data_IF_486125933884
#
_entry.id   IF_486125933884
#
_cell.length_a   1.000
_cell.length_b   1.000
_cell.length_c   1.000
_cell.angle_alpha   90.00
_cell.angle_beta   90.00
_cell.angle_gamma   90.00
#
_symmetry.space_group_name_H-M   'P 1'
#
loop_
_entity.id
_entity.type
_entity.pdbx_description
1 polymer ?
#
# COMPACT_ATOMS: atom_id res chain seq x y z
N UNK A 1 18.28 -39.97 18.07
CA UNK A 1 17.51 -38.74 18.23
C UNK A 1 16.84 -38.01 18.24
N UNK A 2 16.44 -37.32 19.03
CA UNK A 2 15.49 -36.59 19.81
C UNK A 2 14.73 -35.60 18.62
N UNK A 3 13.31 -36.21 18.15
CA UNK A 3 12.60 -35.63 17.39
C UNK A 3 11.89 -34.26 18.08
N UNK A 4 12.16 -33.19 17.07
CA UNK A 4 12.14 -31.81 17.00
C UNK A 4 10.26 -31.93 17.84
N UNK A 5 9.82 -31.56 19.16
CA UNK A 5 8.26 -31.50 19.47
C UNK A 5 8.58 -29.94 19.11
N UNK A 6 8.05 -29.33 18.54
CA UNK A 6 7.23 -27.82 18.14
C UNK A 6 6.15 -28.62 17.84
N UNK A 7 4.98 -28.42 18.26
CA UNK A 7 3.71 -28.17 18.25
C UNK A 7 3.21 -26.96 17.18
N UNK A 8 2.93 -27.48 16.27
CA UNK A 8 2.80 -26.19 14.54
C UNK A 8 1.18 -26.17 14.96
N UNK A 9 0.96 -25.98 16.39
CA UNK A 9 -0.44 -25.53 17.24
C UNK A 9 -1.11 -24.59 18.00
N UNK A 10 -1.28 -22.76 17.24
CA UNK A 10 -0.77 -22.02 17.98
C UNK A 10 -0.90 -21.00 17.26
N UNK A 11 -1.24 -20.74 16.03
CA UNK A 11 -1.73 -19.07 15.12
C UNK A 11 -2.46 -19.45 14.41
N UNK A 12 -3.76 -20.23 14.18
CA UNK A 12 -4.44 -20.06 13.24
C UNK A 12 -5.44 -18.83 12.48
N UNK A 13 -4.89 -18.50 11.33
CA UNK A 13 -5.09 -16.89 11.14
C UNK A 13 -4.14 -16.97 9.15
N UNK A 14 -4.45 -15.82 8.36
CA UNK A 14 -3.83 -15.54 7.53
C UNK A 14 -2.64 -14.70 7.49
N UNK A 15 -1.20 -15.55 7.66
CA UNK A 15 0.37 -15.43 8.21
C UNK A 15 0.13 -13.95 7.20
N UNK A 16 -0.11 -13.64 6.02
CA UNK A 16 0.22 -12.53 5.45
C UNK A 16 -0.51 -11.40 5.96
N UNK A 17 -1.86 -11.65 6.35
CA UNK A 17 -2.96 -10.12 7.26
C UNK A 17 -1.73 -10.21 8.69
N UNK A 18 -1.47 -11.14 9.30
CA UNK A 18 -0.74 -10.85 10.44
C UNK A 18 0.61 -10.06 10.23
N UNK A 19 1.36 -10.32 8.88
CA UNK A 19 2.36 -9.77 8.37
C UNK A 19 2.64 -8.25 8.61
N UNK A 20 1.14 -7.76 8.06
CA UNK A 20 1.08 -6.53 7.70
C UNK A 20 0.48 -5.77 9.08
N UNK A 21 -0.54 -6.71 10.14
CA UNK A 21 -0.76 -5.97 10.97
C UNK A 21 0.45 -5.38 11.73
N UNK A 22 1.37 -6.18 12.16
CA UNK A 22 2.65 -6.30 12.84
C UNK A 22 3.32 -5.25 12.32
N UNK A 23 3.15 -4.19 11.24
CA UNK A 23 3.37 -2.94 10.58
C UNK A 23 3.18 -2.04 11.88
N UNK A 24 2.30 -2.20 12.44
CA UNK A 24 2.08 -1.48 13.63
C UNK A 24 2.74 -1.64 14.78
N UNK A 25 4.01 -0.67 14.93
CA UNK A 25 4.65 -1.02 16.08
C UNK A 25 4.57 0.24 17.12
N UNK A 26 4.75 -0.13 18.05
CA UNK A 26 5.06 1.01 19.30
C UNK A 26 5.95 2.13 18.63
N UNK A 27 5.59 3.55 18.63
CA UNK A 27 6.43 4.77 18.43
C UNK A 27 5.47 5.23 16.65
N UNK A 28 4.91 4.05 16.24
CA UNK A 28 4.46 4.46 14.35
C UNK A 28 4.14 5.89 14.50
N UNK A 29 3.08 5.81 16.07
CA UNK A 29 2.44 7.12 15.79
C UNK A 29 3.23 8.97 15.88
N UNK A 30 4.36 8.36 16.90
CA UNK A 30 5.09 9.41 16.72
C UNK A 30 6.26 9.84 15.49
N UNK A 31 6.40 8.52 14.73
CA UNK A 31 6.75 8.98 13.40
C UNK A 31 5.90 9.41 12.46
N UNK A 32 4.92 8.96 12.66
CA UNK A 32 3.29 9.86 11.72
C UNK A 32 3.88 11.27 11.97
N UNK A 33 3.34 11.53 13.73
CA UNK A 33 3.37 13.12 14.18
C UNK A 33 4.61 13.87 13.13
N UNK A 34 6.07 13.11 13.25
CA UNK A 34 7.12 14.06 12.83
C UNK A 34 7.07 14.04 11.12
N UNK A 35 6.58 13.04 10.11
CA UNK A 35 5.94 12.97 9.07
C UNK A 35 5.01 14.23 8.61
N UNK A 36 4.47 14.31 9.30
CA UNK A 36 2.73 15.76 9.17
C UNK A 36 3.56 16.48 9.43
N UNK A 37 4.26 16.92 10.26
CA UNK A 37 5.02 18.60 10.75
C UNK A 37 5.99 18.96 9.58
N UNK A 38 6.60 18.06 8.86
CA UNK A 38 7.64 18.63 7.43
C UNK A 38 6.77 18.84 6.34
N UNK A 39 4.79 18.43 5.97
CA UNK A 39 4.25 18.14 4.97
C UNK A 39 4.13 19.67 4.89
N UNK A 40 4.44 20.20 3.07
CA UNK A 40 3.94 21.27 3.09
C UNK A 40 2.18 21.11 2.87
N UNK A 41 1.23 22.72 2.28
CA UNK A 41 0.07 22.98 2.63
C UNK A 41 -0.32 22.01 1.36
N UNK A 42 0.03 21.63 0.57
CA UNK A 42 -0.82 20.79 -0.58
C UNK A 42 -0.22 19.26 -0.43
N UNK A 43 0.86 18.91 0.02
CA UNK A 43 0.71 17.77 0.41
C UNK A 43 -0.07 17.46 2.00
N UNK A 44 0.07 17.90 2.85
CA UNK A 44 -0.74 17.88 3.87
C UNK A 44 -2.35 17.89 3.43
N UNK A 45 -2.79 18.72 2.62
CA UNK A 45 -4.19 18.51 1.67
C UNK A 45 -4.56 17.56 1.13
N UNK A 46 -3.30 16.80 0.25
CA UNK A 46 -3.44 15.02 0.00
C UNK A 46 -3.51 14.61 1.07
N UNK A 47 -2.70 14.45 1.93
CA UNK A 47 -2.45 13.65 3.29
C UNK A 47 -3.82 13.41 3.87
N UNK A 48 -4.84 14.58 4.07
CA UNK A 48 -5.82 15.01 4.70
C UNK A 48 -7.01 13.97 4.14
N UNK A 49 -6.59 14.29 2.38
CA UNK A 49 -8.23 13.81 1.93
C UNK A 49 -7.94 11.94 2.02
N UNK A 50 -6.36 11.71 1.49
CA UNK A 50 -6.52 9.92 1.29
C UNK A 50 -7.11 9.40 2.97
N UNK A 51 -6.99 10.15 3.79
CA UNK A 51 -6.74 9.59 5.22
C UNK A 51 -8.57 9.73 5.25
N UNK A 52 -9.31 10.71 5.14
CA UNK A 52 -10.66 11.06 5.29
C UNK A 52 -11.18 9.67 4.21
N UNK A 53 -10.96 10.07 3.20
CA UNK A 53 -11.10 8.31 2.07
C UNK A 53 -11.52 7.05 2.48
N UNK A 54 -9.99 7.05 3.36
CA UNK A 54 -10.00 5.60 3.83
C UNK A 54 -10.68 5.15 5.25
N UNK A 55 -10.72 6.41 5.94
CA UNK A 55 -11.66 6.66 7.04
C UNK A 55 -12.87 6.33 7.03
N UNK A 56 -13.20 7.06 6.01
CA UNK A 56 -14.98 6.96 5.32
C UNK A 56 -15.12 5.74 4.89
N UNK A 57 -14.47 4.67 4.40
CA UNK A 57 -14.70 3.93 3.25
C UNK A 57 -14.80 4.33 2.18
N UNK A 58 -14.47 5.32 1.49
CA UNK A 58 -15.19 5.78 0.24
C UNK A 58 -14.74 5.27 -1.21
N UNK A 59 -13.32 4.13 -1.03
CA UNK A 59 -13.29 3.85 -2.07
C UNK A 59 -12.67 4.88 -3.45
N UNK A 60 -11.91 6.18 -2.71
CA UNK A 60 -11.42 6.80 -3.43
C UNK A 60 -10.17 6.58 -4.39
N UNK A 61 -9.92 6.71 -5.46
CA UNK A 61 -8.57 6.68 -6.36
C UNK A 61 -7.94 8.42 -6.74
N UNK A 62 -6.62 8.30 -6.22
CA UNK A 62 -5.99 9.44 -6.10
C UNK A 62 -4.46 8.81 -6.97
N UNK A 63 -4.14 9.85 -7.95
CA UNK A 63 -2.66 10.05 -8.76
C UNK A 63 -1.81 11.32 -8.21
N UNK A 64 -0.86 10.58 -7.99
CA UNK A 64 0.49 11.50 -7.41
C UNK A 64 1.43 11.88 -8.63
N UNK A 65 1.38 12.93 -9.34
CA UNK A 65 2.17 13.25 -10.55
C UNK A 65 2.61 14.69 -10.10
N UNK A 66 4.23 14.21 -9.81
CA UNK A 66 5.56 14.76 -9.40
C UNK A 66 6.46 14.85 -10.34
N UNK A 67 7.31 15.82 -10.89
CA UNK A 67 8.70 15.85 -12.02
C UNK A 67 9.50 14.85 -11.03
N UNK A 68 10.16 14.07 -11.94
CA UNK A 68 11.37 13.11 -11.20
C UNK A 68 11.75 13.99 -10.11
N UNK A 69 12.23 13.10 -8.85
CA UNK A 69 12.85 13.63 -8.03
C UNK A 69 11.93 14.14 -6.14
N UNK A 70 10.81 14.69 -6.85
CA UNK A 70 10.26 15.27 -5.75
C UNK A 70 8.86 14.52 -5.40
N UNK A 71 9.78 14.16 -3.69
CA UNK A 71 9.13 13.55 -2.84
C UNK A 71 7.85 12.66 -2.90
N UNK A 72 7.50 11.94 -4.14
CA UNK A 72 6.44 11.18 -3.65
C UNK A 72 6.15 9.61 -3.03
N UNK A 73 7.44 9.28 -2.43
CA UNK A 73 8.05 8.39 -1.54
C UNK A 73 7.98 8.79 -0.21
N UNK A 74 7.99 10.16 -0.27
CA UNK A 74 8.06 11.56 0.96
C UNK A 74 6.52 11.43 1.44
N UNK A 75 5.74 11.52 0.82
CA UNK A 75 4.04 11.49 1.55
C UNK A 75 3.98 9.64 1.70
N UNK A 76 4.22 8.73 0.97
CA UNK A 76 3.71 7.60 0.77
C UNK A 76 3.76 6.97 2.17
N UNK A 77 4.94 7.51 2.40
CA UNK A 77 5.29 6.64 3.98
C UNK A 77 4.45 7.16 4.65
N UNK A 78 4.57 8.39 5.25
CA UNK A 78 3.29 8.71 6.45
C UNK A 78 2.10 8.25 6.45
N UNK A 79 1.54 8.67 4.84
CA UNK A 79 0.24 8.28 4.58
C UNK A 79 -0.24 6.25 5.05
N UNK A 80 1.13 5.52 4.53
CA UNK A 80 0.92 4.03 4.89
C UNK A 80 1.01 3.94 6.64
N UNK A 81 2.22 4.26 7.12
CA UNK A 81 2.09 4.27 8.85
C UNK A 81 0.73 5.43 9.33
N UNK A 82 0.22 6.12 8.87
CA UNK A 82 -0.71 6.74 9.83
C UNK A 82 -2.18 5.74 9.47
N UNK A 83 -2.26 5.19 8.29
CA UNK A 83 -3.41 3.90 8.47
C UNK A 83 -2.90 2.85 9.08
N UNK A 84 -1.76 2.08 9.03
CA UNK A 84 -1.26 1.22 10.02
C UNK A 84 -1.52 1.43 11.54
N UNK A 85 -0.93 2.72 12.05
CA UNK A 85 -1.64 2.95 13.33
C UNK A 85 -2.23 3.04 13.89
N UNK A 86 -3.56 3.19 12.74
CA UNK A 86 -5.08 2.47 12.99
C UNK A 86 -5.57 1.21 13.13
N UNK A 87 -4.50 0.49 12.92
CA UNK A 87 -4.70 -0.83 12.51
C UNK A 87 -5.61 -1.44 11.41
N UNK A 88 -5.24 -0.62 10.76
CA UNK A 88 -5.84 -0.89 9.16
C UNK A 88 -4.73 -1.19 8.60
N UNK A 89 -4.57 -2.41 7.20
CA UNK A 89 -4.09 -2.88 6.48
C UNK A 89 -3.83 -1.91 5.15
N UNK A 90 -2.31 -1.43 5.19
CA UNK A 90 -2.03 -1.06 3.48
C UNK A 90 -1.24 -2.01 2.96
N UNK A 91 -1.05 -1.78 1.67
CA UNK A 91 -0.38 -2.91 0.67
C UNK A 91 0.60 -1.99 -0.35
N UNK A 92 1.47 -1.68 0.40
CA UNK A 92 2.73 -0.89 -0.38
C UNK A 92 3.49 -1.78 -1.25
N UNK A 93 2.77 -1.23 -2.64
CA UNK A 93 4.06 -2.11 -3.90
C UNK A 93 4.27 -1.11 -4.34
N UNK A 94 5.68 -2.04 -5.33
CA UNK A 94 6.36 -0.77 -6.75
C UNK A 94 6.49 -1.90 -8.08
N UNK A 95 6.73 -1.06 -8.62
CA UNK A 95 6.83 -1.92 -10.03
C UNK A 95 8.43 -2.99 -9.95
N UNK A 96 9.62 -1.87 -9.50
CA UNK A 96 10.76 -2.65 -9.15
C UNK A 96 10.70 -3.31 -7.76
N UNK A 97 11.61 -3.93 -7.70
CA UNK A 97 12.28 -4.74 -6.07
C UNK A 97 12.67 -3.29 -5.38
N UNK A 98 13.62 -2.41 -6.21
CA UNK A 98 14.48 -1.36 -4.83
C UNK A 98 13.64 -0.21 -4.40
N UNK A 99 12.59 0.01 -5.78
CA UNK A 99 11.69 1.10 -5.02
C UNK A 99 10.60 0.37 -3.94
N UNK A 100 10.50 -0.70 -3.77
CA UNK A 100 9.77 -1.15 -2.97
C UNK A 100 10.40 -1.44 -1.86
N UNK A 101 11.51 -1.42 -1.50
CA UNK A 101 12.39 -1.35 -0.31
C UNK A 101 12.25 0.24 0.66
N UNK A 102 11.77 1.19 -0.06
CA UNK A 102 11.41 2.47 0.23
C UNK A 102 10.28 2.43 0.92
N UNK A 103 9.42 1.87 0.55
CA UNK A 103 7.92 1.83 1.65
C UNK A 103 7.85 0.51 2.47
N UNK A 104 7.26 0.72 3.79
CA UNK A 104 6.98 -0.26 4.69
C UNK A 104 6.02 -1.00 4.26
N UNK A 105 6.82 -2.30 4.75
CA UNK A 105 6.58 -3.83 4.09
C UNK A 105 6.32 -3.58 2.75
N UNK A 106 6.85 -2.96 1.87
CA UNK A 106 6.97 -2.78 0.38
C UNK A 106 7.29 -4.36 -0.49
N UNK A 107 6.53 -4.66 -1.41
CA UNK A 107 6.26 -5.46 -2.08
C UNK A 107 6.52 -5.26 -3.40
N UNK A 108 6.95 -6.03 -4.56
CA UNK A 108 6.99 -6.01 -5.98
C UNK A 108 5.62 -5.98 -6.43
N UNK A 109 4.36 -5.62 -7.40
CA UNK A 109 3.53 -5.56 -7.47
C UNK A 109 3.23 -7.12 -8.12
N UNK A 110 3.87 -7.37 -8.44
CA UNK A 110 4.39 -9.18 -9.21
C UNK A 110 4.19 -9.96 -8.15
N UNK A 111 4.79 -9.61 -7.04
CA UNK A 111 4.88 -10.83 -6.02
C UNK A 111 3.53 -10.43 -5.01
N UNK A 112 3.02 -9.34 -4.95
CA UNK A 112 1.88 -9.51 -4.01
C UNK A 112 0.84 -9.56 -4.46
N UNK A 113 0.34 -9.21 -5.92
CA UNK A 113 -0.81 -9.32 -6.37
C UNK A 113 -0.50 -11.07 -7.53
N UNK A 114 0.32 -11.64 -7.47
CA UNK A 114 0.90 -13.01 -8.38
C UNK A 114 0.42 -12.40 -9.97
N UNK A 115 0.91 -11.48 -10.26
CA UNK A 115 0.93 -11.28 -12.01
C UNK A 115 1.18 -12.22 -12.24
N UNK A 116 1.32 -12.34 -13.73
CA UNK A 116 2.23 -13.69 -14.51
C UNK A 116 3.45 -13.05 -15.30
N UNK A 117 4.62 -13.89 -15.20
CA UNK A 117 5.35 -12.97 -16.15
C UNK A 117 5.84 -14.15 -17.02
N UNK A 118 5.95 -13.78 -18.49
CA UNK A 118 5.45 -12.65 -19.62
C UNK A 118 4.30 -12.03 -19.06
N UNK A 119 3.77 -11.11 -18.77
CA UNK A 119 2.65 -10.23 -18.79
C UNK A 119 1.67 -9.88 -20.18
N UNK A 120 0.94 -10.11 -20.30
CA UNK A 120 -0.04 -10.14 -21.69
C UNK A 120 -1.33 -9.53 -21.42
N UNK A 121 -2.26 -8.40 -22.42
CA UNK A 121 -3.00 -7.60 -22.42
C UNK A 121 -4.38 -8.82 -21.61
N UNK A 122 -4.37 -10.03 -21.64
CA UNK A 122 -5.32 -10.65 -21.12
C UNK A 122 -4.67 -11.44 -19.87
N UNK A 123 -3.56 -11.24 -19.22
CA UNK A 123 -2.88 -11.62 -18.26
C UNK A 123 -4.27 -11.35 -17.25
N UNK A 124 -4.34 -12.74 -16.15
CA UNK A 124 -4.96 -12.11 -15.35
C UNK A 124 -4.00 -12.68 -14.19
N UNK A 125 -4.26 -11.74 -13.16
CA UNK A 125 -3.57 -12.40 -11.45
C UNK A 125 -4.05 -13.80 -10.88
N UNK A 126 -2.75 -14.40 -10.86
CA UNK A 126 -3.12 -15.66 -10.07
C UNK A 126 -3.70 -16.27 -8.73
N UNK A 127 -4.98 -15.51 -8.33
CA UNK A 127 -5.31 -15.09 -7.37
C UNK A 127 -6.54 -16.14 -6.41
N UNK A 128 -7.14 -17.15 -6.05
CA UNK A 128 -7.79 -17.84 -6.30
C UNK A 128 -8.69 -17.55 -5.04
N UNK A 129 -9.92 -17.74 -5.08
CA UNK A 129 -11.01 -17.39 -3.54
C UNK A 129 -10.38 -17.96 -2.47
N UNK A 130 -9.88 -19.12 -2.21
CA UNK A 130 -9.53 -19.81 -1.03
C UNK A 130 -7.74 -19.36 -0.77
N UNK A 131 -7.14 -18.33 -1.37
CA UNK A 131 -6.13 -17.87 -1.24
C UNK A 131 -5.36 -16.91 -0.33
N UNK A 132 -4.48 -17.22 0.59
CA UNK A 132 -3.80 -15.91 1.84
C UNK A 132 -4.08 -14.43 0.64
N UNK A 133 -3.74 -14.74 -0.38
CA UNK A 133 -3.49 -13.50 -1.35
C UNK A 133 -5.17 -12.64 -1.48
N UNK A 134 -5.78 -13.64 -1.47
CA UNK A 134 -7.18 -12.96 -1.91
C UNK A 134 -7.70 -12.12 -0.36
N UNK A 135 -7.26 -13.13 0.71
CA UNK A 135 -8.10 -12.59 2.27
C UNK A 135 -7.25 -11.51 2.19
N UNK A 136 -5.85 -11.28 1.88
CA UNK A 136 -5.30 -9.89 2.34
C UNK A 136 -5.51 -8.94 1.57
N UNK A 137 -6.00 -9.12 0.40
CA UNK A 137 -6.59 -7.87 -0.51
C UNK A 137 -8.05 -7.22 -0.44
N UNK A 138 -9.24 -8.45 0.49
CA UNK A 138 -10.19 -7.75 0.61
C UNK A 138 -10.03 -7.16 2.26
N UNK A 139 -8.87 -7.10 3.36
CA UNK A 139 -9.22 -6.81 4.01
C UNK A 139 -8.10 -5.71 4.25
N UNK A 140 -7.43 -5.24 2.90
CA UNK A 140 -6.20 -4.13 2.74
C UNK A 140 -7.66 -2.99 2.40
N UNK A 141 -7.16 -1.89 3.70
CA UNK A 141 -7.86 -0.81 3.38
C UNK A 141 -7.60 0.49 2.57
N UNK A 142 -5.64 0.27 2.19
CA UNK A 142 -5.19 1.11 1.06
C UNK A 142 -4.52 0.41 0.48
N UNK A 143 -4.14 0.78 -1.03
CA UNK A 143 -2.96 0.23 -1.96
C UNK A 143 -2.28 1.51 -2.17
N UNK A 144 -1.07 1.59 -1.82
CA UNK A 144 0.31 2.52 -2.18
C UNK A 144 0.76 1.75 -3.32
N UNK A 145 0.85 2.54 -4.72
CA UNK A 145 1.52 1.86 -5.69
C UNK A 145 2.42 2.94 -6.50
N UNK A 146 4.11 2.55 -6.25
CA UNK A 146 4.85 3.37 -6.69
C UNK A 146 5.68 2.74 -7.83
N UNK A 147 5.93 3.76 -8.83
CA UNK A 147 6.12 3.64 -9.88
C UNK A 147 4.81 2.97 -11.11
N UNK A 148 3.91 3.00 -10.63
CA UNK A 148 2.77 2.53 -11.28
C UNK A 148 2.83 3.09 -12.63
N UNK A 149 2.86 2.26 -13.54
CA UNK A 149 2.49 2.51 -14.87
C UNK A 149 1.26 3.44 -15.51
N UNK A 150 1.33 4.95 -16.01
CA UNK A 150 0.31 5.34 -16.38
C UNK A 150 0.02 4.93 -17.52
N UNK A 151 -0.72 3.57 -17.79
CA UNK A 151 -1.08 3.51 -18.95
C UNK A 151 -2.68 4.51 -18.84
N UNK A 152 -3.25 5.09 -19.98
CA UNK A 152 -4.37 5.45 -20.22
C UNK A 152 -5.34 4.83 -19.80
N UNK A 153 -6.09 5.20 -18.48
CA UNK A 153 -7.02 4.63 -18.04
C UNK A 153 -8.55 4.70 -18.73
N UNK A 154 -8.95 4.03 -19.51
CA UNK A 154 -10.45 3.45 -20.20
C UNK A 154 -11.06 2.43 -19.47
N UNK A 155 -11.63 2.90 -18.20
CA UNK A 155 -11.86 2.15 -16.93
C UNK A 155 -12.81 2.92 -16.71
N UNK A 156 -14.39 2.61 -16.61
CA UNK A 156 -15.47 3.07 -15.82
C UNK A 156 -15.44 2.75 -14.16
N UNK A 157 -14.64 3.68 -13.74
CA UNK A 157 -15.21 3.98 -11.80
C UNK A 157 -15.11 5.74 -11.56
N UNK A 158 -15.34 6.27 -11.24
CA UNK A 158 -15.09 7.60 -10.43
C UNK A 158 -14.04 8.36 -10.69
N UNK A 159 -14.18 9.65 -11.86
CA UNK A 159 -13.21 10.09 -12.07
C UNK A 159 -12.20 9.98 -11.09
N UNK A 160 -10.74 10.24 -11.52
CA UNK A 160 -9.77 10.23 -10.36
C UNK A 160 -9.72 11.45 -9.98
N UNK A 161 -9.65 11.49 -8.70
CA UNK A 161 -8.78 13.01 -7.91
C UNK A 161 -7.77 13.80 -8.25
N UNK A 162 -7.87 14.18 -9.22
CA UNK A 162 -6.78 14.79 -9.66
C UNK A 162 -6.34 15.90 -8.51
N UNK A 163 -4.68 15.63 -8.35
CA UNK A 163 -4.18 16.39 -7.01
C UNK A 163 -2.99 17.27 -7.94
N UNK A 164 -2.45 18.73 -8.19
CA UNK A 164 -1.61 18.57 -9.22
C UNK A 164 -0.17 18.94 -7.82
N UNK A 165 0.62 18.88 -8.51
CA UNK A 165 1.66 18.49 -7.54
C UNK A 165 2.59 20.52 -7.55
N UNK A 166 3.10 21.34 -6.36
CA UNK A 166 3.28 22.62 -6.52
C UNK A 166 4.72 22.31 -7.19
N UNK A 167 4.85 23.11 -8.06
CA UNK A 167 6.35 23.66 -8.58
C UNK A 167 6.63 22.99 -9.98
N UNK A 168 5.96 23.21 -10.76
CA UNK A 168 7.06 23.42 -12.12
C UNK A 168 6.98 24.91 -12.61
#
# INVERSE_FOLDING_TARGET
MPRPQMEWGGCGGNLLINEQLALNVPGLQEFVQRGEATLNVEQRNLYQAVLESVMGGQGTMFFLQSGGGCGKTYLSNPIASAVCARNKIVLCVASTGIASLLLPGGHTAHSRFKIPIPCHEQSVCNIKKDDLHHELIQRASLIIWDEAASQHYEGALSQPKYVPWPGS
#
